data_IF_541216066938
#
_entry.id   IF_541216066938
#
_cell.length_a   1.000
_cell.length_b   1.000
_cell.length_c   1.000
_cell.angle_alpha   90.00
_cell.angle_beta   90.00
_cell.angle_gamma   90.00
#
_symmetry.space_group_name_H-M   'P 1'
#
loop_
_entity.id
_entity.type
_entity.pdbx_description
1 polymer ?
#
# COMPACT_ATOMS: atom_id res chain seq x y z
N UNK A 1 2.34 -25.12 0.30
CA UNK A 1 1.15 -24.03 0.09
C UNK A 1 2.15 -23.16 -0.79
N UNK A 2 1.33 -22.20 -1.82
CA UNK A 2 2.77 -21.11 -2.69
C UNK A 2 1.85 -19.75 -2.36
N UNK A 3 2.39 -19.55 -1.00
CA UNK A 3 1.82 -18.06 -0.20
C UNK A 3 2.36 -16.96 -1.64
N UNK A 4 1.55 -15.70 -0.90
CA UNK A 4 1.94 -14.46 -1.75
C UNK A 4 3.37 -13.85 -2.20
N UNK A 5 3.91 -14.46 -0.82
CA UNK A 5 5.27 -14.26 -0.83
C UNK A 5 6.37 -15.39 -1.25
N UNK A 6 5.97 -16.29 -1.44
CA UNK A 6 6.88 -17.57 -2.17
C UNK A 6 6.87 -17.17 -3.55
N UNK A 7 5.75 -16.50 -4.08
CA UNK A 7 5.17 -15.74 -5.65
C UNK A 7 6.30 -14.75 -5.51
N UNK A 8 6.62 -13.55 -4.98
CA UNK A 8 7.36 -12.80 -4.68
C UNK A 8 8.47 -13.20 -4.09
N UNK A 9 9.30 -14.32 -3.66
CA UNK A 9 10.05 -14.55 -3.57
C UNK A 9 11.15 -13.78 -2.30
N UNK A 10 10.22 -12.93 -1.40
CA UNK A 10 10.38 -12.61 -0.08
C UNK A 10 10.55 -13.32 1.31
N UNK A 11 11.05 -13.67 1.68
CA UNK A 11 11.64 -14.14 2.91
C UNK A 11 10.72 -13.58 4.36
N UNK A 12 9.85 -13.95 4.73
CA UNK A 12 8.91 -13.54 5.81
C UNK A 12 9.09 -14.48 7.38
N UNK A 13 9.37 -13.63 8.23
CA UNK A 13 9.83 -14.29 9.63
C UNK A 13 8.28 -13.45 10.87
N UNK A 14 8.14 -14.13 11.88
CA UNK A 14 7.87 -13.60 13.09
C UNK A 14 7.20 -12.48 13.49
N UNK A 15 8.42 -11.65 12.98
CA UNK A 15 8.97 -10.34 13.43
C UNK A 15 8.26 -9.29 11.88
N UNK A 16 8.22 -9.85 10.98
CA UNK A 16 7.90 -9.40 9.37
C UNK A 16 6.63 -8.74 9.62
N UNK A 17 6.17 -7.31 9.51
CA UNK A 17 4.93 -6.35 9.50
C UNK A 17 5.17 -5.98 7.97
N UNK A 18 4.35 -5.87 7.14
CA UNK A 18 4.23 -4.74 6.15
C UNK A 18 3.10 -3.58 6.77
N UNK A 19 3.36 -2.60 5.50
CA UNK A 19 2.61 -1.75 5.28
C UNK A 19 1.89 -1.23 4.14
N UNK A 20 0.58 -0.53 3.89
CA UNK A 20 0.25 -0.62 2.89
C UNK A 20 0.12 0.89 2.78
N UNK A 21 0.40 1.81 1.74
CA UNK A 21 -0.22 2.85 1.25
C UNK A 21 -0.43 3.04 0.19
N UNK A 22 -1.32 4.51 0.43
CA UNK A 22 -2.40 4.22 -0.24
C UNK A 22 -2.76 5.50 -0.76
N UNK A 23 -2.93 6.19 -1.85
CA UNK A 23 -2.85 7.96 -2.01
C UNK A 23 -4.99 7.67 -2.52
N UNK A 24 -5.53 8.48 -1.99
CA UNK A 24 -6.90 9.00 -2.02
C UNK A 24 -7.49 10.59 -2.68
N UNK A 25 -8.23 10.48 -3.59
CA UNK A 25 -8.35 11.96 -4.10
C UNK A 25 -9.87 11.80 -4.07
N UNK A 26 -10.05 12.68 -2.86
CA UNK A 26 -11.52 12.88 -2.71
C UNK A 26 -11.80 13.95 -3.96
N UNK A 27 -11.03 14.61 -4.37
CA UNK A 27 -11.29 15.72 -5.51
C UNK A 27 -10.14 15.49 -6.75
N UNK A 28 -10.71 15.02 -7.55
CA UNK A 28 -9.51 14.60 -9.07
C UNK A 28 -8.55 16.00 -8.92
N UNK A 29 -9.18 17.07 -8.72
CA UNK A 29 -7.91 18.18 -8.98
C UNK A 29 -7.07 18.84 -7.33
N UNK A 30 -7.42 17.91 -6.50
CA UNK A 30 -6.47 18.45 -5.56
C UNK A 30 -5.55 17.22 -5.04
N UNK A 31 -4.27 17.85 -3.85
CA UNK A 31 -3.20 16.63 -3.75
C UNK A 31 -4.17 15.96 -2.71
N UNK A 32 -3.90 14.41 -2.94
CA UNK A 32 -4.70 13.24 -2.52
C UNK A 32 -4.11 13.04 -1.22
N UNK A 33 -4.94 12.76 -0.23
CA UNK A 33 -4.45 12.04 1.05
C UNK A 33 -3.83 10.82 0.87
N UNK A 34 -3.18 10.79 1.92
CA UNK A 34 -2.00 9.14 2.25
C UNK A 34 -2.59 8.35 3.04
N UNK A 35 -3.21 7.38 2.86
CA UNK A 35 -3.76 6.34 3.81
C UNK A 35 -2.63 5.35 4.16
N UNK A 36 -2.58 5.13 5.47
CA UNK A 36 -2.10 3.81 5.91
C UNK A 36 -2.17 2.71 6.42
N UNK A 37 -2.42 1.49 5.99
CA UNK A 37 -2.79 0.35 6.46
C UNK A 37 -1.54 -0.34 7.10
N UNK A 38 -1.97 -0.85 8.53
CA UNK A 38 -0.54 -0.99 9.07
C UNK A 38 -0.56 -2.36 9.98
N UNK A 39 0.45 -3.48 10.09
CA UNK A 39 0.53 -4.47 11.18
C UNK A 39 0.29 -5.17 10.44
N UNK A 40 0.22 -5.24 9.07
CA UNK A 40 -0.20 -6.39 8.03
C UNK A 40 0.97 -7.72 8.77
N UNK A 41 0.76 -8.62 8.81
CA UNK A 41 1.64 -10.05 9.46
C UNK A 41 1.98 -10.53 7.99
N UNK A 42 1.10 -10.82 6.65
CA UNK A 42 1.10 -11.38 5.65
C UNK A 42 0.82 -10.35 3.71
N UNK A 43 0.86 -10.55 3.20
CA UNK A 43 0.78 -9.92 1.96
C UNK A 43 -0.94 -10.12 1.87
N UNK A 44 -1.65 -11.15 1.95
CA UNK A 44 -3.14 -11.05 2.06
C UNK A 44 -3.50 -10.41 2.89
N UNK A 45 -3.29 -10.28 3.88
CA UNK A 45 -3.74 -9.13 4.84
C UNK A 45 -3.66 -7.58 4.33
N UNK A 46 -2.18 -7.51 3.46
CA UNK A 46 -1.76 -6.20 3.01
C UNK A 46 -3.13 -6.15 2.22
N UNK A 47 -3.76 -7.24 1.09
CA UNK A 47 -4.62 -6.74 0.42
C UNK A 47 -6.03 -6.71 0.74
N UNK A 48 -6.30 -7.43 1.87
CA UNK A 48 -7.62 -7.28 2.36
C UNK A 48 -7.74 -5.50 2.91
N UNK A 49 -6.87 -5.39 3.51
CA UNK A 49 -6.62 -3.87 4.45
C UNK A 49 -7.12 -2.93 3.08
N UNK A 50 -6.36 -2.93 1.93
CA UNK A 50 -6.59 -2.50 0.83
C UNK A 50 -7.95 -2.17 0.06
N UNK A 51 -8.51 -3.54 0.24
CA UNK A 51 -10.14 -3.60 -0.56
C UNK A 51 -10.90 -3.32 0.76
N UNK A 52 -10.52 -3.11 1.50
CA UNK A 52 -11.29 -2.80 2.86
C UNK A 52 -11.35 -1.15 2.96
N UNK A 53 -10.58 -0.33 2.75
CA UNK A 53 -10.19 0.87 2.52
C UNK A 53 -11.05 1.39 1.70
N UNK A 54 -10.52 0.55 0.07
CA UNK A 54 -11.41 1.02 -0.91
C UNK A 54 -12.73 0.98 -0.75
N UNK A 55 -13.60 0.20 -0.29
CA UNK A 55 -15.06 -0.16 0.39
C UNK A 55 -15.51 0.71 1.13
N UNK A 56 -14.68 1.03 1.75
CA UNK A 56 -15.13 1.98 3.09
C UNK A 56 -15.14 3.26 2.92
N UNK A 57 -14.52 4.00 1.62
CA UNK A 57 -14.20 5.36 0.88
C UNK A 57 -15.39 5.56 0.40
N UNK A 58 -15.73 4.59 -0.15
CA UNK A 58 -16.95 4.53 -1.59
C UNK A 58 -16.50 5.41 -2.86
N UNK A 59 -15.60 5.35 -3.06
CA UNK A 59 -14.62 5.92 -4.26
C UNK A 59 -14.38 5.34 -5.43
N UNK A 60 -14.35 6.01 -6.20
CA UNK A 60 -14.21 4.79 -7.69
C UNK A 60 -12.76 5.03 -8.07
N UNK A 61 -12.74 3.84 -8.97
CA UNK A 61 -11.70 3.65 -9.64
C UNK A 61 -10.24 4.78 -9.58
N UNK A 62 -10.96 5.57 -9.92
CA UNK A 62 -10.11 6.95 -10.96
C UNK A 62 -9.86 7.85 -9.66
N UNK A 63 -10.53 7.50 -7.82
CA UNK A 63 -10.26 8.52 -6.57
C UNK A 63 -9.23 7.65 -5.84
N UNK A 64 -9.43 6.32 -5.62
CA UNK A 64 -8.61 5.25 -5.25
C UNK A 64 -7.34 4.72 -5.90
N UNK A 65 -6.18 5.38 -5.17
CA UNK A 65 -4.99 4.83 -6.33
C UNK A 65 -4.33 3.61 -6.16
N UNK A 66 -3.29 3.14 -6.63
CA UNK A 66 -2.95 1.92 -6.18
C UNK A 66 -2.15 2.01 -4.79
N UNK A 67 -1.90 0.70 -4.30
CA UNK A 67 -1.31 0.21 -3.06
C UNK A 67 0.36 0.36 -3.08
N UNK A 68 0.83 0.66 -2.42
CA UNK A 68 2.22 0.05 -2.29
C UNK A 68 2.36 -0.22 -0.58
N UNK A 69 3.12 -1.79 -0.93
CA UNK A 69 3.39 -2.50 -0.34
C UNK A 69 4.66 -2.31 0.45
N UNK A 70 4.72 -2.24 1.61
CA UNK A 70 6.39 -1.92 1.92
C UNK A 70 6.81 -2.85 3.32
N UNK A 71 7.33 -3.24 3.62
CA UNK A 71 7.75 -3.83 4.86
C UNK A 71 8.21 -2.92 5.78
N UNK A 72 8.99 -3.29 6.91
CA UNK A 72 8.83 -2.45 8.20
C UNK A 72 10.33 -1.74 8.00
N UNK A 73 11.17 -2.62 7.01
CA UNK A 73 12.25 -1.19 6.67
C UNK A 73 12.23 -0.54 5.61
N UNK A 74 10.68 -0.23 5.01
CA UNK A 74 10.90 1.11 4.24
C UNK A 74 10.88 0.22 3.01
N UNK A 75 11.40 -0.95 2.46
CA UNK A 75 11.11 -1.67 1.17
C UNK A 75 10.50 -1.57 0.20
N UNK A 76 10.19 -1.20 -0.73
CA UNK A 76 9.17 -1.69 -1.50
C UNK A 76 8.97 -3.09 -2.03
N UNK A 77 8.01 -3.71 -1.14
CA UNK A 77 7.66 -5.38 -1.65
C UNK A 77 6.68 -5.69 -2.63
N UNK A 78 5.53 -5.08 -2.66
CA UNK A 78 4.42 -5.16 -3.59
C UNK A 78 3.79 -4.04 -4.36
N UNK A 79 3.05 -4.21 -5.20
CA UNK A 79 1.64 -3.24 -5.22
C UNK A 79 0.60 -4.05 -5.42
N UNK A 80 -0.21 -2.99 -5.19
CA UNK A 80 -1.43 -3.80 -5.16
C UNK A 80 -2.53 -2.85 -6.00
N UNK A 81 -3.16 -3.21 -7.60
CA UNK A 81 -3.42 -2.65 -8.26
C UNK A 81 -5.14 -2.56 -7.69
N UNK A 82 -5.52 -1.61 -8.61
CA UNK A 82 -7.42 -0.91 -8.46
C UNK A 82 -8.34 -2.06 -8.35
N UNK A 83 -7.90 -3.37 -8.96
CA UNK A 83 -8.52 -4.59 -8.26
C UNK A 83 -8.80 -5.62 -7.18
N UNK A 84 -7.25 -5.07 -6.34
CA UNK A 84 -6.94 -6.09 -5.25
C UNK A 84 -5.78 -6.68 -5.77
N UNK A 85 -5.68 -6.95 -7.15
CA UNK A 85 -4.12 -7.74 -7.66
C UNK A 85 -3.16 -7.29 -7.04
N UNK A 86 -2.16 -8.43 -6.23
CA UNK A 86 -0.95 -8.15 -5.93
C UNK A 86 0.64 -8.17 -7.52
N UNK A 87 0.79 -7.43 -7.33
CA UNK A 87 2.09 -7.05 -8.35
C UNK A 87 3.54 -7.08 -7.81
N UNK A 88 4.10 -7.80 -8.41
CA UNK A 88 6.15 -7.73 -8.04
C UNK A 88 6.66 -6.39 -7.96
N UNK A 89 7.45 -5.75 -7.21
CA UNK A 89 8.02 -4.28 -7.24
C UNK A 89 8.73 -4.67 -8.85
N UNK A 90 8.49 -3.88 -9.89
CA UNK A 90 8.80 -4.41 -10.85
C UNK A 90 10.06 -2.79 -10.61
N UNK A 91 11.24 -3.27 -10.98
CA UNK A 91 12.24 -2.51 -11.99
C UNK A 91 12.19 -3.06 -13.45
N UNK A 92 11.85 -2.61 -14.23
CA UNK A 92 11.67 -2.84 -15.59
C UNK A 92 9.54 -3.23 -16.05
N UNK A 93 9.12 -2.42 -16.58
CA UNK A 93 7.79 -2.95 -16.54
C UNK A 93 6.46 -2.02 -16.62
N UNK A 94 6.91 -0.59 -16.43
CA UNK A 94 6.05 0.40 -16.67
C UNK A 94 5.56 1.62 -15.33
N UNK A 95 5.74 1.43 -14.27
CA UNK A 95 5.33 1.78 -13.18
C UNK A 95 6.97 1.95 -12.63
N UNK A 96 7.14 3.57 -12.65
CA UNK A 96 8.68 3.62 -11.64
C UNK A 96 8.91 3.72 -10.58
N UNK A 97 10.25 3.04 -10.09
CA UNK A 97 9.91 2.72 -8.75
C UNK A 97 10.37 4.14 -7.80
N UNK A 98 9.46 3.90 -6.35
CA UNK A 98 10.12 5.01 -5.88
C UNK A 98 11.50 5.00 -5.33
N UNK A 99 12.28 5.94 -5.23
CA UNK A 99 13.03 6.18 -4.82
C UNK A 99 13.77 6.98 -3.73
N UNK A 100 14.31 6.55 -2.50
CA UNK A 100 14.75 7.33 -2.03
C UNK A 100 15.78 8.29 -1.71
N UNK A 101 15.21 9.91 -1.78
CA UNK A 101 16.21 11.07 -1.90
C UNK A 101 15.23 11.18 -3.58
N UNK A 102 14.65 11.03 -4.46
CA UNK A 102 13.80 11.89 -5.52
C UNK A 102 12.84 12.69 -4.72
N UNK A 103 13.14 14.23 -5.56
CA UNK A 103 12.03 15.11 -4.56
C UNK A 103 10.38 14.67 -4.46
N UNK A 104 10.40 14.71 -2.87
CA UNK A 104 9.21 14.33 -2.81
C UNK A 104 8.13 15.23 -3.44
N UNK A 105 6.52 14.22 -4.06
CA UNK A 105 5.82 15.22 -4.52
C UNK A 105 5.06 15.87 -3.25
N UNK A 106 5.05 17.47 -3.67
CA UNK A 106 5.40 18.69 -2.84
C UNK A 106 4.64 18.37 -1.43
N UNK A 107 5.33 18.45 -0.86
CA UNK A 107 4.75 18.21 0.75
C UNK A 107 3.97 18.76 1.09
N UNK A 108 2.90 18.87 1.96
CA UNK A 108 2.20 19.39 2.85
C UNK A 108 1.77 18.43 3.98
N UNK A 109 2.41 18.87 5.50
CA UNK A 109 1.69 18.51 6.57
C UNK A 109 0.92 17.27 6.98
N UNK A 110 2.12 16.81 7.97
CA UNK A 110 1.97 15.85 8.71
C UNK A 110 0.26 16.44 9.90
N UNK A 111 -0.91 15.56 9.72
CA UNK A 111 -1.85 15.61 10.84
C UNK A 111 -2.48 13.84 11.28
N UNK A 112 -1.74 13.69 12.62
CA UNK A 112 -2.34 12.50 12.98
C UNK A 112 -3.71 11.68 12.90
N UNK A 113 -3.30 10.61 12.36
CA UNK A 113 -4.87 9.86 12.80
C UNK A 113 -4.06 8.22 12.47
N UNK A 114 -4.04 7.87 13.24
CA UNK A 114 -3.58 6.22 13.49
C UNK A 114 -4.96 5.62 13.97
N UNK A 115 -5.81 5.21 12.73
CA UNK A 115 -6.67 3.90 13.16
C UNK A 115 -6.19 2.54 13.45
N UNK A 116 -6.85 2.32 14.59
CA UNK A 116 -6.34 0.91 15.11
C UNK A 116 -7.63 0.04 14.81
N UNK A 117 -6.89 -1.05 13.79
CA UNK A 117 -8.34 -2.22 13.38
C UNK A 117 -8.47 -2.99 14.88
N UNK A 118 -10.08 -3.13 14.81
CA UNK A 118 -10.05 -4.26 16.45
C UNK A 118 -9.81 -5.89 15.88
N UNK A 119 -9.67 -6.22 16.86
CA UNK A 119 -9.45 -7.77 16.56
C UNK A 119 -10.74 -7.90 17.08
N UNK A 120 -11.25 -9.31 16.22
CA UNK A 120 -12.24 -9.96 16.60
C UNK A 120 -12.14 -11.77 16.16
#
# INVERSE_FOLDING_TARGET
MNTAEDRLGYQVDQRTRFKVRVEIFEELSETPSVNWIRGCRTLEEAQRGYVALREETGYGASQVGFGHVFDEAGQLIAHISYNGRLWAPSGEGGMSPWRPGGKDPPSERVQKNVVNVPQV
#
